data_IF_775096129766
#
_entry.id   IF_775096129766
#
_cell.length_a   1.000
_cell.length_b   1.000
_cell.length_c   1.000
_cell.angle_alpha   90.00
_cell.angle_beta   90.00
_cell.angle_gamma   90.00
#
_symmetry.space_group_name_H-M   'P 1'
#
loop_
_entity.id
_entity.type
_entity.pdbx_description
1 polymer ?
#
# COMPACT_ATOMS: atom_id res chain seq x y z
N UNK A 1 7.48 -2.04 -11.09
CA UNK A 1 6.73 -3.48 -11.22
C UNK A 1 8.42 -4.49 -10.86
N UNK A 2 9.30 -3.80 -11.79
CA UNK A 2 10.86 -4.17 -11.90
C UNK A 2 11.51 -4.75 -10.24
N UNK A 3 11.08 -4.11 -9.56
CA UNK A 3 11.72 -4.20 -7.66
C UNK A 3 11.20 -5.16 -7.16
N UNK A 4 9.67 -5.57 -7.19
CA UNK A 4 8.69 -6.72 -6.34
C UNK A 4 9.20 -8.11 -7.27
N UNK A 5 9.24 -7.46 -8.42
CA UNK A 5 10.12 -8.92 -9.58
C UNK A 5 11.08 -9.27 -9.56
N UNK A 6 11.87 -8.48 -9.02
CA UNK A 6 13.96 -8.92 -8.97
C UNK A 6 14.40 -8.99 -7.47
N UNK A 7 13.77 -8.99 -6.57
CA UNK A 7 14.23 -9.41 -5.50
C UNK A 7 13.35 -11.15 -4.88
N UNK A 8 12.59 -11.46 -5.80
CA UNK A 8 12.62 -12.44 -5.30
C UNK A 8 13.19 -13.49 -6.52
N UNK A 9 13.27 -12.72 -7.58
CA UNK A 9 13.90 -13.84 -8.80
C UNK A 9 15.47 -13.77 -8.17
N UNK A 10 16.39 -12.86 -7.43
CA UNK A 10 17.68 -12.70 -7.15
C UNK A 10 17.95 -13.03 -5.83
N UNK A 11 17.11 -13.21 -4.90
CA UNK A 11 17.38 -13.59 -3.84
C UNK A 11 16.26 -14.56 -2.85
N UNK A 12 15.53 -15.19 -3.44
CA UNK A 12 14.38 -16.33 -3.45
C UNK A 12 13.74 -15.51 -2.22
N UNK A 13 13.55 -14.46 -1.95
CA UNK A 13 12.56 -13.82 -0.65
C UNK A 13 11.28 -13.27 -1.12
N UNK A 14 10.33 -13.34 -0.66
CA UNK A 14 9.19 -12.91 -0.72
C UNK A 14 9.13 -11.12 -0.47
N UNK A 15 8.33 -10.07 -1.44
CA UNK A 15 8.68 -9.26 -1.20
C UNK A 15 6.85 -8.71 -0.96
N UNK A 16 6.80 -7.60 0.53
CA UNK A 16 5.62 -6.93 1.27
C UNK A 16 6.32 -5.39 0.87
N UNK A 17 4.99 -5.25 0.25
CA UNK A 17 5.20 -3.66 0.12
C UNK A 17 4.51 -2.29 1.31
N UNK A 18 5.26 -1.48 1.65
CA UNK A 18 4.64 -0.99 3.37
C UNK A 18 4.93 -1.82 3.97
N UNK A 19 5.07 -1.15 4.97
CA UNK A 19 5.80 -1.05 6.22
C UNK A 19 4.96 -0.47 7.12
N UNK A 20 4.06 0.55 6.94
CA UNK A 20 3.22 1.88 8.21
C UNK A 20 2.04 2.15 7.49
N UNK A 21 1.07 2.30 8.23
CA UNK A 21 -0.74 2.05 8.14
C UNK A 21 -0.24 3.73 6.79
N UNK A 22 -1.57 3.67 6.45
CA UNK A 22 -1.81 4.52 5.47
C UNK A 22 -2.73 5.61 6.21
N UNK A 23 -2.34 6.83 6.39
CA UNK A 23 -2.91 8.04 6.87
C UNK A 23 -3.92 8.12 6.75
N UNK A 24 -5.36 8.51 7.36
CA UNK A 24 -6.60 8.46 6.82
C UNK A 24 -6.63 9.94 5.97
N UNK A 25 -5.81 10.65 6.48
CA UNK A 25 -5.62 12.20 5.50
C UNK A 25 -5.37 11.96 3.88
N UNK A 26 -4.30 10.86 3.75
CA UNK A 26 -3.87 10.11 2.09
C UNK A 26 -4.81 9.61 1.79
N UNK A 27 -5.59 8.73 2.67
CA UNK A 27 -6.52 7.65 2.10
C UNK A 27 -7.70 8.58 1.30
N UNK A 28 -8.47 9.74 2.34
CA UNK A 28 -9.24 10.01 1.59
C UNK A 28 -9.19 11.25 0.00
N UNK A 29 -7.85 11.92 0.50
CA UNK A 29 -7.50 12.25 -0.94
C UNK A 29 -6.93 11.74 -2.16
N UNK A 30 -6.69 10.19 -1.98
CA UNK A 30 -6.41 9.04 -2.60
C UNK A 30 -7.85 8.55 -3.66
N UNK A 31 -8.82 8.51 -2.21
CA UNK A 31 -10.06 8.34 -3.08
C UNK A 31 -10.48 9.41 -3.63
N UNK A 32 -10.88 10.19 -3.04
CA UNK A 32 -10.93 11.82 -4.12
C UNK A 32 -10.51 11.42 -5.67
N UNK A 33 -9.33 11.85 -5.50
CA UNK A 33 -8.13 11.70 -7.09
C UNK A 33 -8.32 10.24 -7.77
N UNK A 34 -9.10 9.10 -6.70
CA UNK A 34 -9.54 7.72 -8.27
C UNK A 34 -8.25 7.09 -8.16
N UNK A 35 -6.90 7.62 -7.67
CA UNK A 35 -5.70 7.05 -7.86
C UNK A 35 -5.63 5.78 -7.65
N UNK A 36 -6.07 5.30 -6.65
CA UNK A 36 -5.96 3.80 -5.91
C UNK A 36 -6.86 2.95 -6.16
N UNK A 37 -7.39 3.19 -7.08
CA UNK A 37 -9.12 2.25 -7.99
C UNK A 37 -8.51 1.20 -8.56
N UNK A 38 -7.29 0.94 -9.36
CA UNK A 38 -7.12 -0.26 -10.10
C UNK A 38 -6.75 -0.82 -8.96
N UNK A 39 -6.87 -2.44 -9.85
CA UNK A 39 -6.94 -3.61 -9.10
C UNK A 39 -4.94 -3.96 -8.00
N UNK A 40 -3.71 -3.18 -9.45
CA UNK A 40 -2.99 -2.96 -9.50
C UNK A 40 -2.20 -2.44 -7.96
N UNK A 41 -2.98 -1.35 -7.91
CA UNK A 41 -2.67 -0.02 -6.34
C UNK A 41 -3.63 -0.65 -5.41
N UNK A 42 -4.86 -1.42 -5.24
CA UNK A 42 -5.47 -2.07 -4.10
C UNK A 42 -4.63 -3.34 -3.75
N UNK A 43 -3.73 -4.04 -4.82
CA UNK A 43 -2.85 -5.28 -3.75
C UNK A 43 -1.52 -4.76 -3.37
N UNK A 44 -0.95 -3.31 -4.40
CA UNK A 44 -0.09 -2.56 -3.69
C UNK A 44 -0.62 -2.37 -2.41
N UNK A 45 -1.41 -1.88 -1.48
CA UNK A 45 -1.78 -1.39 -0.63
C UNK A 45 -2.48 -1.93 0.55
N UNK A 46 -2.85 -3.04 0.33
CA UNK A 46 -3.57 -4.14 1.22
C UNK A 46 -3.02 -4.60 2.36
N UNK A 47 -1.81 -4.46 2.66
CA UNK A 47 -0.87 -5.15 4.04
C UNK A 47 -1.10 -3.61 4.64
N UNK A 48 -1.01 -2.24 4.18
CA UNK A 48 -1.03 -0.85 4.81
C UNK A 48 -1.99 -0.17 4.95
N UNK A 49 -3.13 -0.58 4.14
CA UNK A 49 -4.66 -0.27 4.65
C UNK A 49 -5.28 -0.94 5.68
N UNK A 50 -4.73 -0.13 6.87
CA UNK A 50 -5.38 -0.38 8.08
C UNK A 50 -6.60 -0.10 8.44
N UNK A 51 -7.11 0.01 9.67
CA UNK A 51 -8.81 0.31 9.80
C UNK A 51 -8.98 1.90 10.49
N UNK A 52 -9.85 2.35 10.33
CA UNK A 52 -9.94 3.73 10.43
C UNK A 52 -9.66 4.37 11.31
N UNK A 53 -9.49 3.68 12.67
CA UNK A 53 -8.92 4.15 14.00
C UNK A 53 -7.56 4.22 13.82
N UNK A 54 -6.93 3.29 13.79
CA UNK A 54 -5.35 2.99 13.26
C UNK A 54 -4.60 3.88 12.40
N UNK A 55 -5.63 4.05 11.04
CA UNK A 55 -5.24 5.38 10.13
C UNK A 55 -5.42 6.71 10.62
N UNK A 56 -6.45 7.16 11.62
CA UNK A 56 -6.79 8.26 12.36
C UNK A 56 -4.89 8.33 13.28
N UNK A 57 -4.90 7.38 14.49
CA UNK A 57 -3.90 7.82 14.57
C UNK A 57 -2.26 7.88 14.03
N UNK A 58 -2.11 7.67 12.73
CA UNK A 58 -1.26 7.76 12.45
C UNK A 58 -0.99 9.11 11.08
N UNK A 59 -2.07 9.95 11.82
CA UNK A 59 -2.74 11.19 10.89
C UNK A 59 -1.59 12.50 11.27
#
# INVERSE_FOLDING_TARGET
QAFCEFIPAKYGLEVVIGTHPIPQNYYLTHQELGTWQSARWQERIQHVLTDEETRLAYD
#
